data_IF_427071696972
#
_entry.id   IF_427071696972
#
_cell.length_a   1.000
_cell.length_b   1.000
_cell.length_c   1.000
_cell.angle_alpha   90.00
_cell.angle_beta   90.00
_cell.angle_gamma   90.00
#
_symmetry.space_group_name_H-M   'P 1'
#
loop_
_entity.id
_entity.type
_entity.pdbx_description
1 polymer ?
#
# COMPACT_ATOMS: atom_id res chain seq x y z
N UNK A 1 5.98 -50.63 13.92
CA UNK A 1 6.71 -50.54 12.71
C UNK A 1 5.41 -49.62 11.71
N UNK A 2 4.06 -50.19 11.54
CA UNK A 2 3.44 -49.52 10.77
C UNK A 2 2.70 -48.05 11.40
N UNK A 3 2.71 -48.11 12.65
CA UNK A 3 2.73 -46.85 13.17
C UNK A 3 3.90 -45.21 13.41
N UNK A 4 4.98 -45.70 13.13
CA UNK A 4 6.42 -45.01 13.06
C UNK A 4 6.29 -44.36 11.69
N UNK A 5 5.54 -45.51 10.58
CA UNK A 5 5.65 -44.84 8.98
C UNK A 5 4.43 -43.98 8.47
N UNK A 6 3.28 -44.56 9.63
CA UNK A 6 2.29 -43.50 9.07
C UNK A 6 2.36 -41.86 9.96
N UNK A 7 3.40 -41.78 11.00
CA UNK A 7 3.99 -40.32 11.80
C UNK A 7 4.77 -39.90 10.66
N UNK A 8 5.89 -40.48 9.63
CA UNK A 8 6.71 -40.09 9.09
C UNK A 8 5.98 -39.25 7.69
N UNK A 9 4.52 -40.14 7.44
CA UNK A 9 3.70 -39.70 6.25
C UNK A 9 3.07 -38.46 6.74
N UNK A 10 2.65 -38.06 7.96
CA UNK A 10 2.09 -36.88 8.04
C UNK A 10 2.92 -35.72 8.12
N UNK A 11 4.44 -35.98 8.32
CA UNK A 11 5.69 -34.77 8.65
C UNK A 11 5.66 -34.25 6.77
N UNK A 12 5.49 -34.99 5.91
CA UNK A 12 5.75 -35.13 4.70
C UNK A 12 4.71 -34.25 3.86
N UNK A 13 3.73 -33.87 4.34
CA UNK A 13 2.91 -32.90 3.72
C UNK A 13 2.91 -31.66 3.72
N UNK A 14 2.80 -30.53 2.67
CA UNK A 14 3.32 -29.63 2.34
C UNK A 14 2.40 -28.56 3.42
N UNK A 15 2.63 -28.07 4.33
CA UNK A 15 2.12 -26.90 4.30
C UNK A 15 1.05 -26.42 3.51
N UNK A 16 0.50 -26.38 2.61
CA UNK A 16 -0.41 -25.58 1.72
C UNK A 16 -0.92 -24.61 2.80
N UNK A 17 -0.44 -23.41 2.97
CA UNK A 17 -0.49 -22.21 3.41
C UNK A 17 -1.90 -21.61 2.90
N UNK A 18 -3.00 -21.51 3.40
CA UNK A 18 -3.98 -21.24 3.02
C UNK A 18 -4.35 -19.89 2.37
N UNK A 19 -4.42 -19.54 1.33
CA UNK A 19 -4.53 -18.27 0.65
C UNK A 19 -5.28 -17.23 1.41
N UNK A 20 -4.83 -16.00 2.01
CA UNK A 20 -5.33 -15.23 2.76
C UNK A 20 -6.66 -14.66 2.28
N UNK A 21 -8.62 -14.81 2.82
CA UNK A 21 -9.00 -14.80 2.55
C UNK A 21 -9.42 -13.66 1.46
N UNK A 22 -9.03 -12.55 2.47
CA UNK A 22 -9.17 -11.03 1.83
C UNK A 22 -8.06 -10.65 2.05
N UNK A 23 -7.46 -9.59 1.20
CA UNK A 23 -6.23 -8.93 1.06
C UNK A 23 -5.71 -9.03 -0.07
N UNK A 24 -4.25 -8.74 -0.64
CA UNK A 24 -3.66 -8.81 -1.60
C UNK A 24 -3.37 -10.60 -2.53
N UNK A 25 -4.10 -11.15 -3.48
CA UNK A 25 -4.08 -12.40 -3.38
C UNK A 25 -2.67 -12.49 -4.66
N UNK A 26 -1.84 -10.72 -5.13
CA UNK A 26 -0.90 -11.37 -6.42
C UNK A 26 -0.44 -9.58 -6.84
N UNK A 27 0.95 -9.85 -7.05
CA UNK A 27 1.22 -8.73 -7.78
C UNK A 27 2.47 -9.23 -8.52
N UNK A 28 1.76 -9.12 -9.61
CA UNK A 28 2.31 -9.67 -11.02
C UNK A 28 3.78 -8.64 -11.43
N UNK A 29 3.54 -7.21 -11.56
CA UNK A 29 4.26 -6.09 -11.85
C UNK A 29 5.87 -6.73 -11.38
N UNK A 30 5.78 -6.79 -10.16
CA UNK A 30 7.00 -6.79 -9.46
C UNK A 30 7.32 -5.83 -8.72
N UNK A 31 6.45 -4.42 -8.70
CA UNK A 31 6.75 -2.96 -8.80
C UNK A 31 6.82 -2.94 -7.17
N UNK A 32 7.09 -2.45 -6.37
CA UNK A 32 7.17 -2.20 -5.01
C UNK A 32 5.23 -1.45 -4.78
N UNK A 33 4.66 -1.98 -3.54
CA UNK A 33 3.55 -1.77 -3.58
C UNK A 33 3.54 -1.02 -2.10
N UNK A 34 2.90 0.18 -2.60
CA UNK A 34 3.58 1.57 -1.75
C UNK A 34 2.62 2.86 -1.89
N UNK A 35 1.43 3.00 -2.79
CA UNK A 35 0.55 3.80 -3.10
C UNK A 35 -0.79 2.91 -2.31
N UNK A 36 -1.63 3.99 -1.98
CA UNK A 36 -2.97 3.61 -1.11
C UNK A 36 -4.06 3.43 -2.61
N UNK A 37 -4.42 2.47 -2.41
CA UNK A 37 -5.92 2.50 -2.57
C UNK A 37 -7.13 1.70 -1.80
N UNK A 38 -8.07 2.72 -1.88
CA UNK A 38 -8.87 2.24 -1.07
C UNK A 38 -10.18 1.90 -1.58
N UNK A 39 -11.15 1.21 -0.91
CA UNK A 39 -12.49 0.90 -1.49
C UNK A 39 -13.48 0.38 -0.71
N UNK A 40 -14.72 1.11 -0.79
CA UNK A 40 -16.18 0.90 0.23
C UNK A 40 -16.58 0.14 -0.72
N UNK A 41 -17.73 -1.16 -0.27
CA UNK A 41 -18.92 -1.79 -1.02
C UNK A 41 -19.88 -2.13 0.51
N UNK A 42 -20.99 -2.18 0.12
CA UNK A 42 -21.84 -2.44 0.57
C UNK A 42 -21.48 -3.96 1.82
N UNK A 43 -22.07 -4.23 2.78
CA UNK A 43 -21.67 -5.84 3.47
C UNK A 43 -22.23 -6.56 2.52
N UNK A 44 -22.03 -7.55 2.68
CA UNK A 44 -21.91 -8.91 1.96
C UNK A 44 -21.84 -8.90 0.02
N UNK A 45 -21.09 -7.62 0.14
CA UNK A 45 -20.85 -7.22 -1.94
C UNK A 45 -18.83 -7.50 -1.63
N UNK A 46 -18.81 -8.22 -1.07
CA UNK A 46 -17.15 -9.07 -1.49
C UNK A 46 -16.86 -9.08 -3.56
N UNK A 47 -15.89 -8.26 -3.42
CA UNK A 47 -14.95 -8.14 -4.63
C UNK A 47 -13.71 -8.36 -4.85
N UNK A 48 -13.25 -8.84 -5.69
CA UNK A 48 -11.90 -9.03 -6.99
C UNK A 48 -11.88 -8.16 -7.51
N UNK A 49 -10.79 -7.15 -7.06
CA UNK A 49 -9.89 -6.18 -7.75
C UNK A 49 -8.87 -6.62 -9.09
N UNK A 50 -8.81 -6.59 -10.20
CA UNK A 50 -7.47 -6.60 -10.67
C UNK A 50 -6.96 -5.07 -10.95
N UNK A 51 -5.49 -4.66 -11.01
CA UNK A 51 -5.16 -3.75 -12.06
C UNK A 51 -4.55 -4.10 -13.27
N UNK A 52 -5.10 -3.88 -14.62
CA UNK A 52 -4.58 -3.61 -15.82
C UNK A 52 -3.77 -3.00 -16.03
N UNK A 53 -2.60 -3.14 -17.23
CA UNK A 53 -1.96 -2.42 -18.03
C UNK A 53 -2.67 -1.93 -18.93
N UNK A 54 -2.83 -0.08 -19.01
CA UNK A 54 -3.71 0.29 -20.30
C UNK A 54 -3.71 -0.19 -21.45
N UNK A 55 -2.67 -0.73 -22.20
CA UNK A 55 -2.32 -0.70 -23.07
C UNK A 55 -1.79 -2.19 -23.92
N UNK A 56 -1.38 -2.86 -22.86
CA UNK A 56 -1.40 -4.60 -22.91
C UNK A 56 -2.60 -5.30 -22.43
N UNK A 57 -3.23 -4.75 -21.46
CA UNK A 57 -3.97 -5.31 -20.50
C UNK A 57 -4.14 -6.63 -19.82
N UNK A 58 -2.69 -6.41 -19.47
CA UNK A 58 -2.05 -7.94 -18.64
C UNK A 58 -2.43 -7.19 -16.89
N UNK A 59 -2.34 -8.00 -16.07
CA UNK A 59 -3.00 -7.71 -14.97
C UNK A 59 -1.55 -8.05 -14.14
N UNK A 60 -1.44 -6.72 -13.52
CA UNK A 60 -0.64 -6.35 -13.26
C UNK A 60 -0.40 -6.45 -11.58
N UNK A 61 -1.83 -6.49 -10.92
CA UNK A 61 -2.28 -6.89 -9.81
C UNK A 61 -3.23 -7.03 -9.38
N UNK A 62 -3.83 -8.36 -8.09
CA UNK A 62 -5.00 -8.71 -7.97
C UNK A 62 -5.36 -8.72 -6.32
N UNK A 63 -6.12 -8.50 -5.77
CA UNK A 63 -6.70 -8.77 -4.53
C UNK A 63 -8.23 -8.91 -4.27
N UNK A 64 -8.62 -9.57 -2.83
CA UNK A 64 -9.84 -9.73 -2.91
C UNK A 64 -10.41 -8.55 -1.75
N UNK A 65 -11.66 -8.30 -1.66
CA UNK A 65 -12.29 -6.84 -0.99
C UNK A 65 -13.34 -7.48 -0.30
N UNK A 66 -12.99 -7.44 1.28
CA UNK A 66 -14.43 -7.57 1.96
C UNK A 66 -15.61 -6.99 1.89
N UNK A 67 -16.59 -7.34 1.71
CA UNK A 67 -17.83 -6.31 1.60
C UNK A 67 -18.16 -5.13 3.41
N UNK A 68 -18.34 -4.24 3.54
CA UNK A 68 -19.32 -3.66 4.37
C UNK A 68 -17.84 -2.66 5.21
N UNK A 69 -16.15 -3.27 4.92
CA UNK A 69 -15.30 -2.69 5.43
C UNK A 69 -14.82 -2.28 5.23
N UNK A 70 -14.30 -0.70 5.72
CA UNK A 70 -13.49 0.10 4.96
C UNK A 70 -11.77 -0.48 4.15
N UNK A 71 -12.12 -1.39 2.58
CA UNK A 71 -10.62 -1.88 2.72
C UNK A 71 -9.61 -0.60 1.94
N UNK A 72 -8.57 -1.25 2.57
CA UNK A 72 -7.35 -0.23 2.18
C UNK A 72 -6.31 -1.38 1.84
N UNK A 73 -5.75 -1.33 0.58
CA UNK A 73 -4.31 -1.76 0.08
C UNK A 73 -3.35 -0.87 -0.12
N UNK A 74 -1.78 -1.33 -0.57
CA UNK A 74 -1.10 -0.70 -1.37
C UNK A 74 -0.88 -1.49 -2.49
N UNK A 75 -0.83 -0.75 -3.71
CA UNK A 75 -0.54 -0.56 -4.82
C UNK A 75 0.70 -0.51 -5.43
N UNK A 76 0.91 -1.07 -6.44
CA UNK A 76 2.61 -0.91 -7.27
C UNK A 76 2.13 1.01 -8.12
N UNK A 77 3.38 1.44 -8.76
CA UNK A 77 3.37 3.17 -9.03
C UNK A 77 2.93 2.10 -10.82
N UNK A 78 2.33 3.23 -11.21
CA UNK A 78 1.82 3.46 -12.51
C UNK A 78 0.49 3.65 -12.79
N UNK A 79 -0.45 3.68 -14.06
CA UNK A 79 -1.48 4.03 -14.61
C UNK A 79 -2.00 2.55 -15.01
N UNK A 80 -3.43 2.84 -14.41
CA UNK A 80 -3.63 0.95 -14.47
C UNK A 80 -5.24 1.33 -14.46
N UNK A 81 -6.06 0.61 -15.40
CA UNK A 81 -7.57 0.68 -15.63
C UNK A 81 -8.20 -0.46 -14.77
N UNK A 82 -8.96 0.07 -13.43
CA UNK A 82 -9.38 -0.87 -12.23
C UNK A 82 -10.33 -1.93 -13.18
N UNK A 83 -10.05 -2.86 -12.96
CA UNK A 83 -11.21 -4.22 -12.99
C UNK A 83 -11.62 -4.75 -11.64
N UNK A 84 -13.09 -4.78 -11.84
CA UNK A 84 -13.61 -5.22 -10.43
C UNK A 84 -14.97 -6.20 -10.51
N UNK A 85 -14.46 -7.06 -9.87
CA UNK A 85 -15.89 -8.22 -10.26
C UNK A 85 -16.51 -8.19 -8.96
N UNK A 86 -17.90 -8.54 -8.81
CA UNK A 86 -18.48 -8.59 -7.84
C UNK A 86 -19.12 -10.40 -7.49
N UNK A 87 -18.68 -10.81 -6.09
CA UNK A 87 -18.32 -12.06 -6.02
C UNK A 87 -19.90 -12.66 -6.75
N UNK A 88 -19.89 -13.45 -7.57
CA UNK A 88 -21.16 -14.29 -8.05
C UNK A 88 -21.42 -13.29 -8.99
N UNK A 89 -20.77 -12.43 -9.79
CA UNK A 89 -21.63 -11.72 -10.81
C UNK A 89 -20.54 -11.35 -11.91
N UNK A 90 -20.69 -10.44 -12.92
CA UNK A 90 -19.48 -9.86 -14.63
C UNK A 90 -18.38 -9.34 -13.85
N UNK A 91 -17.47 -9.24 -13.89
CA UNK A 91 -16.27 -8.26 -14.25
C UNK A 91 -17.35 -6.98 -15.24
N UNK A 92 -16.68 -5.63 -14.68
CA UNK A 92 -16.53 -4.16 -14.57
C UNK A 92 -15.20 -3.63 -14.54
N UNK A 93 -15.25 -2.31 -15.67
CA UNK A 93 -14.03 -1.72 -15.79
C UNK A 93 -14.59 -0.68 -15.16
N UNK A 94 -13.70 0.05 -14.46
CA UNK A 94 -13.55 1.60 -14.06
C UNK A 94 -12.72 2.51 -15.27
N UNK A 95 -14.09 2.82 -15.57
CA UNK A 95 -13.95 3.97 -16.70
C UNK A 95 -12.65 5.04 -16.80
N UNK A 96 -11.95 5.01 -15.93
CA UNK A 96 -10.89 6.47 -16.23
C UNK A 96 -9.94 5.25 -15.23
N UNK A 97 -8.82 5.45 -16.38
CA UNK A 97 -7.82 4.83 -15.33
C UNK A 97 -6.62 5.69 -14.25
N UNK A 98 -6.58 4.83 -13.49
CA UNK A 98 -5.98 5.57 -12.33
C UNK A 98 -5.05 5.88 -12.08
N UNK A 99 -4.24 6.45 -11.85
CA UNK A 99 -2.76 7.17 -12.15
C UNK A 99 -2.27 7.10 -10.60
N UNK A 100 -1.29 6.17 -9.62
CA UNK A 100 -0.71 6.15 -8.46
C UNK A 100 0.88 6.86 -8.97
N UNK A 101 1.51 7.56 -7.99
CA UNK A 101 2.84 7.87 -8.24
C UNK A 101 3.05 9.05 -7.34
N UNK A 102 4.09 9.46 -6.90
CA UNK A 102 4.99 10.37 -6.18
C UNK A 102 4.23 11.79 -7.08
N UNK A 103 4.19 12.82 -6.01
CA UNK A 103 3.89 14.30 -6.10
C UNK A 103 5.06 14.89 -5.55
N UNK A 104 5.49 15.86 -6.09
CA UNK A 104 6.34 17.12 -5.45
C UNK A 104 7.54 15.79 -4.98
N UNK A 105 8.15 15.86 -4.07
CA UNK A 105 9.61 15.62 -3.28
C UNK A 105 9.08 14.60 -2.08
N UNK A 106 7.90 13.84 -1.52
CA UNK A 106 6.84 13.38 -0.66
C UNK A 106 5.76 12.77 -0.59
N UNK A 107 4.81 12.89 -1.26
CA UNK A 107 3.85 12.90 -1.73
C UNK A 107 3.13 11.52 -2.35
N UNK A 108 2.64 10.90 -2.08
CA UNK A 108 2.52 9.03 -2.47
C UNK A 108 1.14 9.49 -2.61
N UNK A 109 0.63 9.30 -4.02
CA UNK A 109 -0.95 9.60 -4.75
C UNK A 109 -1.28 8.36 -5.35
N UNK A 110 -3.03 8.45 -4.20
CA UNK A 110 -3.36 7.15 -4.83
C UNK A 110 -4.94 7.36 -4.68
N UNK A 111 -5.69 6.66 -4.57
CA UNK A 111 -7.06 6.79 -5.20
C UNK A 111 -8.11 5.78 -4.33
N UNK A 112 -9.12 6.91 -3.67
CA UNK A 112 -10.47 5.98 -2.90
C UNK A 112 -12.19 5.97 -3.61
N UNK A 113 -12.29 4.74 -3.92
CA UNK A 113 -13.27 4.70 -4.45
C UNK A 113 -14.75 4.38 -3.74
N UNK A 114 -15.95 4.78 -3.78
CA UNK A 114 -16.83 4.45 -3.17
C UNK A 114 -18.06 3.95 -4.02
N UNK A 115 -18.09 2.53 -3.60
CA UNK A 115 -19.14 1.80 -4.62
C UNK A 115 -20.52 1.23 -3.90
N UNK A 116 -20.61 2.06 -2.73
CA UNK A 116 -22.25 1.66 -1.67
C UNK A 116 -23.15 2.18 -2.72
N UNK A 117 -24.55 1.77 -2.82
CA UNK A 117 -25.53 2.01 -3.42
C UNK A 117 -25.39 1.65 -4.74
N UNK A 118 -24.34 1.00 -5.16
CA UNK A 118 -24.50 0.53 -6.77
C UNK A 118 -23.76 1.54 -7.68
N UNK A 119 -23.86 2.83 -7.43
CA UNK A 119 -23.04 3.77 -8.09
C UNK A 119 -21.41 3.18 -7.89
N UNK A 120 -21.06 3.67 -9.72
CA UNK A 120 -19.05 3.43 -9.95
C UNK A 120 -19.15 5.20 -9.46
N UNK A 121 -18.75 5.59 -8.26
CA UNK A 121 -18.99 6.73 -7.65
C UNK A 121 -17.30 7.16 -8.01
N UNK A 122 -17.10 8.30 -8.09
CA UNK A 122 -15.88 9.25 -8.86
C UNK A 122 -15.09 8.91 -7.90
N UNK A 123 -13.70 8.71 -8.62
CA UNK A 123 -12.35 8.58 -7.71
C UNK A 123 -12.10 9.45 -7.00
N UNK A 124 -11.63 9.65 -5.48
CA UNK A 124 -11.34 10.53 -4.45
C UNK A 124 -9.86 10.32 -4.64
N UNK A 125 -8.78 11.59 -4.53
CA UNK A 125 -7.67 11.19 -4.48
C UNK A 125 -7.50 11.05 -2.76
N UNK A 126 -6.46 10.22 -2.53
CA UNK A 126 -6.42 9.66 -1.08
C UNK A 126 -4.52 10.17 -1.21
N UNK A 127 -3.52 10.48 -0.66
CA UNK A 127 -2.32 10.75 -0.39
C UNK A 127 -1.84 10.09 0.77
N UNK A 128 -0.68 9.52 1.22
CA UNK A 128 0.18 9.40 2.01
C UNK A 128 1.50 10.52 2.12
N UNK A 129 1.71 11.49 2.87
CA UNK A 129 2.54 12.29 3.45
C UNK A 129 3.87 12.16 3.88
N UNK A 130 5.01 12.00 3.00
CA UNK A 130 6.15 11.66 4.17
C UNK A 130 7.19 13.07 5.09
N UNK A 131 7.14 12.41 5.82
CA UNK A 131 8.01 13.54 6.64
C UNK A 131 9.23 13.19 7.25
N UNK A 132 10.45 13.77 7.02
CA UNK A 132 11.50 13.17 7.94
C UNK A 132 11.41 14.12 8.86
N UNK A 133 11.59 12.66 10.33
CA UNK A 133 11.50 13.28 11.62
C UNK A 133 12.95 12.98 12.45
N UNK A 134 13.43 13.69 13.30
CA UNK A 134 14.73 12.88 13.80
C UNK A 134 13.97 12.33 15.33
N UNK A 135 14.24 10.99 15.86
CA UNK A 135 13.47 10.46 16.70
C UNK A 135 13.76 11.19 18.15
N UNK A 136 13.09 11.83 19.27
CA UNK A 136 13.36 12.11 20.62
C UNK A 136 14.31 11.64 20.55
N UNK A 137 14.57 10.30 20.90
CA UNK A 137 15.71 9.97 21.77
C UNK A 137 16.77 9.76 20.68
N UNK A 138 16.77 9.95 19.77
CA UNK A 138 17.79 9.92 18.73
C UNK A 138 18.34 11.34 19.25
N UNK A 139 18.10 12.40 19.43
CA UNK A 139 18.45 13.93 20.04
C UNK A 139 19.63 13.71 21.07
N UNK A 140 19.48 12.61 21.90
CA UNK A 140 20.54 12.41 22.87
C UNK A 140 21.70 11.82 22.17
N UNK A 141 21.45 10.79 21.26
CA UNK A 141 22.51 10.73 20.38
C UNK A 141 23.32 11.01 19.85
N UNK A 142 22.60 12.22 18.87
CA UNK A 142 23.05 13.26 18.26
C UNK A 142 24.19 14.06 18.37
N UNK A 143 23.28 14.66 19.46
CA UNK A 143 24.19 15.66 20.80
C UNK A 143 25.41 14.97 21.36
N UNK A 144 25.81 13.80 22.00
CA UNK A 144 27.10 13.17 22.28
C UNK A 144 28.00 12.35 20.92
N UNK A 145 27.21 12.21 20.21
CA UNK A 145 27.99 12.03 18.94
C UNK A 145 28.86 13.20 18.29
N UNK A 146 28.25 14.55 18.26
CA UNK A 146 29.43 16.31 18.10
C UNK A 146 29.67 16.68 18.96
N UNK A 147 29.60 16.27 20.56
CA UNK A 147 30.14 16.34 21.23
C UNK A 147 32.16 15.46 21.69
N UNK A 148 31.74 14.17 21.66
CA UNK A 148 32.59 13.35 21.86
C UNK A 148 33.85 13.17 21.14
N UNK A 149 34.72 13.11 21.78
CA UNK A 149 36.14 13.44 19.84
C UNK A 149 35.89 11.68 18.99
N UNK A 150 36.67 11.76 18.12
CA UNK A 150 36.57 10.28 17.62
C UNK A 150 37.29 9.36 18.60
N UNK A 151 37.14 7.79 18.87
CA UNK A 151 37.51 7.47 19.46
C UNK A 151 37.24 7.18 20.60
N UNK A 152 36.48 8.01 21.61
CA UNK A 152 35.89 8.13 22.43
C UNK A 152 34.66 6.66 22.54
N UNK A 153 34.46 5.64 23.89
CA UNK A 153 33.81 4.67 23.82
C UNK A 153 32.42 4.76 24.16
N UNK A 154 32.47 5.74 24.70
CA UNK A 154 30.64 7.06 25.09
C UNK A 154 30.40 7.17 23.38
N UNK A 155 30.87 7.37 22.44
CA UNK A 155 30.44 8.20 20.97
C UNK A 155 29.65 7.07 20.62
N UNK A 156 28.28 7.62 20.30
CA UNK A 156 27.59 6.49 19.29
C UNK A 156 28.49 6.14 17.79
N UNK A 157 28.32 4.95 17.60
CA UNK A 157 29.08 4.13 16.05
C UNK A 157 28.38 4.86 16.00
N UNK A 158 26.77 5.40 15.37
CA UNK A 158 26.39 6.06 14.22
C UNK A 158 25.86 6.52 14.29
N UNK A 159 25.73 8.30 13.42
CA UNK A 159 24.93 9.28 13.52
C UNK A 159 23.75 9.00 13.35
N UNK A 160 22.46 8.74 14.25
CA UNK A 160 21.45 9.27 14.15
C UNK A 160 20.70 10.16 12.98
N UNK A 161 20.28 8.71 12.23
CA UNK A 161 19.61 9.68 10.44
C UNK A 161 18.18 10.10 11.15
N UNK A 162 17.64 11.17 10.41
CA UNK A 162 16.10 11.47 10.24
C UNK A 162 15.67 10.21 9.57
N UNK A 163 14.56 10.06 10.34
CA UNK A 163 13.58 8.69 9.96
C UNK A 163 12.55 9.46 9.11
N UNK A 164 12.18 8.45 7.92
CA UNK A 164 11.32 8.79 7.22
C UNK A 164 9.59 8.30 8.03
N UNK A 165 8.57 8.96 8.23
CA UNK A 165 7.02 9.04 9.08
C UNK A 165 6.27 9.16 7.82
N UNK A 166 4.99 8.24 7.72
CA UNK A 166 4.17 8.54 6.46
C UNK A 166 2.93 8.31 7.56
N UNK A 167 2.12 8.95 7.00
CA UNK A 167 0.66 9.51 7.42
C UNK A 167 -0.52 9.80 6.24
N UNK A 168 -1.23 9.66 6.26
CA UNK A 168 -2.55 10.50 5.61
C UNK A 168 -2.38 12.16 5.81
N UNK A 169 -2.16 12.28 4.18
CA UNK A 169 -2.71 14.05 4.28
C UNK A 169 -3.56 14.53 5.06
N UNK A 170 -3.48 15.76 5.18
CA UNK A 170 -4.86 16.84 5.73
C UNK A 170 -5.25 17.09 4.39
N UNK A 171 -6.62 17.39 4.03
CA UNK A 171 -7.05 17.78 3.43
C UNK A 171 -6.63 19.28 3.37
N UNK A 172 -5.96 19.94 4.16
CA UNK A 172 -5.23 21.49 3.92
C UNK A 172 -4.09 21.42 3.09
N UNK A 173 -3.16 20.49 3.24
CA UNK A 173 -1.95 19.86 2.60
C UNK A 173 -2.45 19.54 0.89
N UNK A 174 -3.10 19.31 0.41
CA UNK A 174 -4.28 18.67 -0.85
C UNK A 174 -4.36 20.34 -1.69
N UNK A 175 -4.49 21.09 -1.35
CA UNK A 175 -4.69 22.48 -1.75
C UNK A 175 -3.38 23.45 -1.74
N UNK A 176 -2.07 23.48 -1.10
CA UNK A 176 -1.16 24.14 -1.32
C UNK A 176 -0.08 24.03 -2.13
N UNK A 177 0.29 22.62 -3.00
CA UNK A 177 1.04 22.45 -3.97
C UNK A 177 0.29 22.77 -5.29
N UNK A 178 -0.06 23.49 -5.32
CA UNK A 178 -0.72 24.60 -6.79
C UNK A 178 -0.60 25.45 -7.00
N UNK A 179 0.54 26.36 -6.52
CA UNK A 179 0.87 27.67 -6.34
C UNK A 179 2.36 27.13 -7.21
N UNK A 180 2.38 27.87 -8.84
CA UNK A 180 3.41 27.83 -9.20
C UNK A 180 4.12 28.71 -8.75
N UNK A 181 5.55 28.12 -8.86
CA UNK A 181 6.84 28.50 -8.36
C UNK A 181 7.02 29.92 -9.50
N UNK A 182 6.34 31.09 -9.43
CA UNK A 182 6.59 32.07 -10.69
C UNK A 182 8.04 32.70 -10.36
N UNK A 183 8.66 32.22 -11.51
CA UNK A 183 9.92 32.90 -11.61
C UNK A 183 10.10 34.18 -12.00
#
# INVERSE_FOLDING_TARGET
MIRLALLCLCLLAPAVAAEPKYGILRNYSGLPLVFPLAIKSDPGRDLMIALREPDSWDVAYTARVEGGAFFRVLVPVGTYVLEITPEGGAPYLYPQPLTFRIEGLSRKVGHSIDLRGGDLGAPEPIAFCQSRRIDPDDWRDLRDYWRLPPGDPERPDRVPGPQLRERLCDGTDARRSFDPIDG
#
